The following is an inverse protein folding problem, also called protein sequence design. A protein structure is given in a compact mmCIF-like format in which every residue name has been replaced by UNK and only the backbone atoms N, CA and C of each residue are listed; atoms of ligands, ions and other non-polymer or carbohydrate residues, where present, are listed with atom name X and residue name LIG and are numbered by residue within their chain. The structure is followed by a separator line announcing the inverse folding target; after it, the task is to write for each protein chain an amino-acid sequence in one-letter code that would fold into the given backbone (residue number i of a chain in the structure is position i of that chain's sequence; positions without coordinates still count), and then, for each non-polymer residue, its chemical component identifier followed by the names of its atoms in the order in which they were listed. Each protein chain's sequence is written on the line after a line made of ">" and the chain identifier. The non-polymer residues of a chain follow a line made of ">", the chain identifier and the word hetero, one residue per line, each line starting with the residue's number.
data_IF_281844475749
#
_entry.id   IF_281844475749
#
_cell.length_a   1.000
_cell.length_b   1.000
_cell.length_c   1.000
_cell.angle_alpha   90.00
_cell.angle_beta   90.00
_cell.angle_gamma   90.00
#
_symmetry.space_group_name_H-M   'P 1'
#
loop_
_entity.id
_entity.type
_entity.pdbx_description
1 polymer ?
#
# COMPACT_ATOMS: atom_id res chain seq x y z
N UNK A 1 59.84 29.56 6.78
CA UNK A 1 59.32 28.84 7.99
C UNK A 1 58.17 29.21 7.75
N UNK A 2 57.58 28.24 7.13
CA UNK A 2 55.99 27.67 7.58
C UNK A 2 54.85 28.06 8.52
N UNK A 3 53.89 28.89 7.81
CA UNK A 3 52.85 28.50 8.36
C UNK A 3 51.44 28.42 7.88
N UNK A 4 51.33 26.67 7.78
CA UNK A 4 50.24 26.21 7.80
C UNK A 4 48.73 27.17 8.51
N UNK A 5 47.94 27.36 7.57
CA UNK A 5 46.37 28.20 7.81
C UNK A 5 45.31 26.48 7.81
N UNK A 6 44.97 26.12 8.04
CA UNK A 6 44.04 24.80 8.21
C UNK A 6 42.80 25.02 7.59
N UNK A 7 41.92 24.65 6.52
CA UNK A 7 40.87 24.03 6.39
C UNK A 7 39.62 24.59 6.87
N UNK A 8 38.42 25.17 6.55
CA UNK A 8 37.40 25.34 6.38
C UNK A 8 35.93 24.62 5.37
N UNK A 9 36.40 23.22 5.51
CA UNK A 9 35.56 22.36 4.88
C UNK A 9 34.21 22.58 5.57
N UNK A 10 33.18 23.38 4.86
CA UNK A 10 31.69 23.18 5.65
C UNK A 10 30.86 23.29 4.62
N UNK A 11 30.68 21.99 3.95
CA UNK A 11 29.52 21.42 3.13
C UNK A 11 28.90 20.57 3.99
N UNK A 12 27.94 21.48 4.74
CA UNK A 12 26.99 21.05 5.02
C UNK A 12 26.06 19.54 4.79
N UNK A 13 26.04 19.05 5.76
CA UNK A 13 25.38 17.50 6.16
C UNK A 13 24.02 17.58 5.70
N UNK A 14 23.61 17.42 4.68
CA UNK A 14 21.64 17.42 4.48
C UNK A 14 21.69 15.74 4.88
N UNK A 15 22.20 15.66 5.60
CA UNK A 15 21.58 14.43 6.54
C UNK A 15 19.85 14.58 6.20
N UNK A 16 19.36 13.61 5.21
CA UNK A 16 18.32 14.00 5.01
C UNK A 16 17.86 12.71 6.29
N UNK A 17 17.49 13.23 7.38
CA UNK A 17 17.00 12.10 8.60
C UNK A 17 15.00 12.27 7.96
N UNK A 18 14.89 11.55 6.77
CA UNK A 18 13.32 11.40 6.26
C UNK A 18 13.15 9.90 6.85
N UNK A 19 12.96 9.68 8.32
CA UNK A 19 12.14 8.60 8.64
C UNK A 19 10.63 8.97 8.44
N UNK A 20 10.19 8.75 6.99
CA UNK A 20 9.29 8.92 6.07
C UNK A 20 8.04 8.00 7.01
N UNK A 21 7.70 8.50 8.01
CA UNK A 21 6.54 6.76 8.49
C UNK A 21 5.87 6.40 7.53
N UNK A 22 5.80 4.76 7.64
CA UNK A 22 5.71 4.49 6.55
C UNK A 22 4.02 4.56 6.19
N UNK A 23 2.69 5.43 7.19
CA UNK A 23 2.18 5.89 6.77
C UNK A 23 1.48 7.25 6.36
N UNK A 24 2.78 7.75 6.03
CA UNK A 24 2.46 9.34 5.44
C UNK A 24 3.71 9.21 4.74
N UNK A 25 3.48 10.05 3.09
CA UNK A 25 3.94 10.20 2.12
C UNK A 25 3.48 11.21 0.92
N UNK A 26 4.61 12.34 0.35
CA UNK A 26 4.17 12.96 -0.14
C UNK A 26 3.53 12.18 -1.84
N UNK A 27 2.72 13.18 -2.75
CA UNK A 27 2.22 12.51 -3.88
C UNK A 27 3.72 12.53 -4.59
N UNK A 28 4.64 13.25 -4.13
CA UNK A 28 5.76 13.43 -5.30
C UNK A 28 6.40 12.17 -5.06
N UNK A 29 6.61 11.78 -3.72
CA UNK A 29 7.54 10.13 -3.06
C UNK A 29 6.95 9.09 -3.18
N UNK A 30 5.68 9.50 -3.52
CA UNK A 30 4.98 8.15 -4.06
C UNK A 30 5.03 7.50 -5.50
N UNK A 31 5.08 8.69 -6.06
CA UNK A 31 5.26 8.77 -7.21
C UNK A 31 6.91 8.11 -7.75
N UNK A 32 7.67 8.82 -7.62
CA UNK A 32 8.67 8.57 -7.48
C UNK A 32 9.46 7.07 -6.76
N UNK A 33 8.48 6.27 -6.46
CA UNK A 33 8.59 4.90 -5.51
C UNK A 33 7.60 3.62 -6.37
N UNK A 34 6.76 4.20 -6.90
CA UNK A 34 6.30 3.51 -8.12
C UNK A 34 7.18 2.31 -8.86
N UNK A 35 7.44 1.58 -8.53
CA UNK A 35 7.54 -0.07 -9.44
C UNK A 35 7.19 -0.05 -10.61
N UNK A 36 8.08 -0.30 -11.98
CA UNK A 36 7.12 -0.47 -12.97
C UNK A 36 8.01 -1.54 -13.57
N UNK A 37 7.09 -2.75 -14.59
CA UNK A 37 7.35 -4.09 -14.70
C UNK A 37 6.74 -4.13 -15.32
N UNK A 38 7.15 -5.01 -16.64
CA UNK A 38 6.50 -6.09 -17.27
C UNK A 38 5.48 -7.00 -16.66
N UNK A 39 4.45 -6.93 -17.24
CA UNK A 39 3.17 -7.26 -16.49
C UNK A 39 3.46 -9.59 -16.90
N UNK A 40 3.53 -9.92 -16.29
CA UNK A 40 3.94 -11.43 -16.77
C UNK A 40 2.28 -11.98 -16.67
N UNK A 41 1.39 -11.71 -16.52
CA UNK A 41 0.22 -11.90 -16.37
C UNK A 41 -0.46 -11.67 -18.09
N UNK A 42 -0.51 -10.05 -18.49
CA UNK A 42 -1.47 -9.92 -19.79
C UNK A 42 -0.66 -9.08 -20.71
N UNK A 43 0.75 -9.26 -20.83
CA UNK A 43 1.68 -8.92 -21.64
C UNK A 43 1.95 -7.32 -21.73
N UNK A 44 1.32 -6.67 -20.43
CA UNK A 44 1.29 -5.11 -20.54
C UNK A 44 2.31 -4.69 -19.18
N UNK A 45 2.27 -3.38 -18.74
CA UNK A 45 2.83 -2.92 -17.57
C UNK A 45 2.28 -2.74 -16.22
N UNK A 46 2.85 -3.71 -15.52
CA UNK A 46 2.45 -3.44 -13.72
C UNK A 46 3.22 -2.57 -13.45
N UNK A 47 2.31 -1.57 -12.93
CA UNK A 47 2.72 -0.23 -11.71
C UNK A 47 2.81 -1.22 -10.18
N UNK A 48 3.24 -0.85 -9.29
CA UNK A 48 2.89 -1.12 -7.99
C UNK A 48 3.85 0.26 -6.94
N UNK A 49 2.64 0.20 -6.43
CA UNK A 49 3.31 1.79 -5.73
C UNK A 49 3.90 1.46 -4.13
N UNK A 50 4.57 1.99 -3.50
CA UNK A 50 5.14 1.68 -1.74
C UNK A 50 4.68 1.26 -1.13
N UNK A 51 4.51 0.29 -0.50
CA UNK A 51 4.18 -0.43 0.79
C UNK A 51 4.03 0.75 1.65
N UNK A 52 2.82 0.40 2.54
CA UNK A 52 2.36 1.72 3.57
C UNK A 52 1.65 0.60 4.49
N UNK A 53 2.12 1.45 5.78
CA UNK A 53 1.36 0.81 6.64
C UNK A 53 0.22 1.16 6.98
N UNK A 54 -0.77 0.72 7.64
CA UNK A 54 -2.28 1.50 7.42
C UNK A 54 -2.45 1.59 8.96
N UNK A 55 -3.46 2.24 9.54
CA UNK A 55 -3.98 2.88 10.56
C UNK A 55 -4.82 1.81 11.49
N UNK A 56 -4.64 1.47 12.54
CA UNK A 56 -4.65 0.04 13.01
C UNK A 56 -6.63 -0.21 13.80
N UNK A 57 -6.69 -1.61 14.09
CA UNK A 57 -7.73 -1.82 14.32
C UNK A 57 -7.54 -1.26 16.32
N UNK A 58 -6.65 -0.53 16.65
CA UNK A 58 -6.56 -0.39 17.79
C UNK A 58 -5.60 -1.30 18.43
N UNK A 59 -5.15 -2.47 17.89
CA UNK A 59 -4.40 -3.80 18.56
C UNK A 59 -2.73 -3.04 17.79
N UNK A 60 -1.80 -3.18 19.24
CA UNK A 60 -0.53 -3.05 18.81
C UNK A 60 0.18 -4.51 18.41
N UNK A 61 -0.44 -5.34 18.36
CA UNK A 61 -0.51 -7.13 17.77
C UNK A 61 -0.37 -7.54 16.38
N UNK A 62 -1.61 -6.52 15.87
CA UNK A 62 -2.21 -6.66 14.24
C UNK A 62 -1.30 -5.97 13.63
N UNK A 63 -0.61 -6.39 12.44
CA UNK A 63 0.12 -5.21 11.44
C UNK A 63 -0.44 -5.76 10.32
N UNK A 64 -1.10 -4.50 9.71
CA UNK A 64 -1.76 -3.80 8.15
C UNK A 64 -1.03 -3.32 7.08
N UNK A 65 -0.29 -4.12 6.39
CA UNK A 65 0.38 -3.62 5.08
C UNK A 65 -0.44 -3.05 3.99
N UNK A 66 -0.41 -2.19 3.12
CA UNK A 66 -0.95 -2.29 1.82
C UNK A 66 0.13 -1.29 0.77
N UNK A 67 -0.52 -1.45 -0.89
CA UNK A 67 0.41 -1.34 -1.58
C UNK A 67 -0.92 -1.21 -2.79
N UNK A 68 -1.09 0.03 -3.25
CA UNK A 68 -1.69 -0.12 -4.93
C UNK A 68 -1.27 -0.95 -6.26
N UNK A 69 -1.48 -1.16 -6.88
CA UNK A 69 -1.27 -1.99 -8.22
C UNK A 69 -2.07 -1.40 -9.18
N UNK A 70 -1.49 -1.25 -9.97
CA UNK A 70 -2.18 -1.09 -11.53
C UNK A 70 -1.83 -2.05 -12.66
N UNK A 71 -2.73 -2.47 -13.29
CA UNK A 71 -2.32 -3.61 -14.52
C UNK A 71 -2.93 -2.50 -15.92
N UNK A 72 -2.17 -1.69 -16.40
CA UNK A 72 -2.42 -1.39 -17.92
C UNK A 72 -2.29 -2.41 -19.56
N UNK A 73 -2.90 -2.99 -19.98
CA UNK A 73 -3.20 -3.85 -20.86
C UNK A 73 -2.42 -3.41 -21.80
N UNK A 74 -1.73 -4.37 -23.21
CA UNK A 74 -1.13 -3.98 -24.18
C UNK A 74 -2.36 -3.05 -25.06
N UNK A 75 -3.39 -3.97 -25.07
CA UNK A 75 -4.42 -3.58 -25.99
C UNK A 75 -5.41 -2.72 -25.23
N UNK A 76 -6.28 -1.29 -25.83
CA UNK A 76 -7.05 -0.92 -25.92
C UNK A 76 -7.80 -1.15 -24.38
N UNK A 77 -8.12 -2.20 -24.18
CA UNK A 77 -8.59 -2.53 -22.44
C UNK A 77 -8.26 -1.75 -21.43
N UNK A 78 -9.26 -0.65 -20.29
CA UNK A 78 -9.11 0.03 -19.25
C UNK A 78 -7.99 -0.68 -18.22
N UNK A 79 -7.06 0.16 -17.62
CA UNK A 79 -6.13 -0.33 -16.65
C UNK A 79 -6.94 -0.71 -15.40
N UNK A 80 -6.77 -1.81 -15.15
CA UNK A 80 -6.96 -2.56 -13.73
C UNK A 80 -6.62 -2.18 -12.29
N UNK A 81 -7.00 -1.43 -11.25
CA UNK A 81 -7.14 -0.87 -10.21
C UNK A 81 -6.67 -1.97 -9.13
N UNK A 82 -5.97 -2.80 -8.15
CA UNK A 82 -5.61 -3.28 -6.98
C UNK A 82 -5.10 -2.49 -5.10
N UNK A 83 -5.84 -2.78 -4.70
CA UNK A 83 -5.17 -2.67 -3.41
C UNK A 83 -5.16 -3.48 -3.31
N UNK A 84 -4.27 -4.02 -2.67
CA UNK A 84 -3.56 -5.46 -1.68
C UNK A 84 -2.86 -4.97 -0.27
N UNK A 85 -3.41 -6.07 0.61
CA UNK A 85 -3.56 -5.48 1.57
C UNK A 85 -3.25 -6.98 2.57
N UNK A 86 -1.97 -6.91 2.93
CA UNK A 86 -1.10 -7.79 3.92
C UNK A 86 -1.66 -7.68 5.38
N UNK A 87 -2.13 -8.81 6.34
CA UNK A 87 -2.88 -8.43 7.50
C UNK A 87 -2.12 -9.43 8.33
N UNK A 88 -1.48 -9.11 9.08
CA UNK A 88 -0.27 -10.04 10.25
C UNK A 88 -1.16 -10.43 11.30
N UNK A 89 -1.30 -11.30 12.14
CA UNK A 89 -1.84 -11.36 13.24
C UNK A 89 -1.25 -12.33 14.02
N UNK A 90 -1.81 -12.81 15.31
CA UNK A 90 -1.70 -14.17 16.27
C UNK A 90 -2.83 -14.46 16.41
N UNK A 91 -2.80 -16.03 16.92
CA UNK A 91 -3.83 -17.23 17.22
C UNK A 91 -3.94 -17.70 15.96
N UNK A 92 -5.28 -17.70 16.17
CA UNK A 92 -6.38 -18.51 14.82
C UNK A 92 -6.64 -17.70 13.42
N UNK A 93 -6.66 -18.39 12.22
CA UNK A 93 -6.97 -17.60 11.32
C UNK A 93 -8.34 -16.67 11.05
N UNK A 94 -8.45 -15.54 10.62
CA UNK A 94 -9.67 -14.58 10.96
C UNK A 94 -10.38 -15.13 9.56
N UNK A 95 -9.88 -15.47 8.37
CA UNK A 95 -10.54 -15.18 7.12
C UNK A 95 -11.32 -14.44 6.77
N UNK A 96 -10.54 -13.18 6.36
CA UNK A 96 -10.82 -11.82 5.49
C UNK A 96 -11.50 -12.38 4.25
N UNK A 97 -12.84 -12.33 3.87
CA UNK A 97 -13.42 -12.52 2.78
C UNK A 97 -14.64 -11.22 2.29
N UNK A 98 -14.01 -9.89 2.28
CA UNK A 98 -15.04 -9.08 2.05
C UNK A 98 -14.61 -7.67 2.44
N UNK A 99 -14.79 -7.05 1.58
CA UNK A 99 -14.59 -5.37 1.73
C UNK A 99 -15.56 -4.64 1.21
N UNK A 100 -15.68 -3.35 2.21
CA UNK A 100 -17.12 -2.05 1.88
C UNK A 100 -16.17 -1.26 2.24
N UNK A 101 -16.51 -0.33 1.03
CA UNK A 101 -16.19 1.27 1.09
C UNK A 101 -16.67 1.90 1.77
N UNK A 102 -16.39 2.86 2.54
CA UNK A 102 -17.03 4.17 3.47
C UNK A 102 -18.44 4.64 2.80
N UNK A 103 -19.75 4.47 3.34
CA UNK A 103 -21.23 4.19 2.84
C UNK A 103 -21.64 2.70 2.50
N UNK A 104 -20.95 1.63 3.19
CA UNK A 104 -21.32 0.57 2.78
C UNK A 104 -21.69 0.00 1.31
N UNK A 105 -20.92 0.53 0.06
CA UNK A 105 -20.40 -0.16 -1.55
C UNK A 105 -19.39 -1.31 -1.43
N UNK A 106 -20.16 -2.54 -1.41
CA UNK A 106 -19.31 -3.89 -1.35
C UNK A 106 -18.32 -3.51 -2.57
N UNK A 107 -17.06 -4.19 -1.94
CA UNK A 107 -15.57 -3.78 -3.08
C UNK A 107 -15.28 -5.38 -3.64
N UNK A 108 -15.16 -6.06 -4.87
CA UNK A 108 -14.50 -7.38 -4.65
C UNK A 108 -13.64 -7.54 -4.11
N UNK A 109 -12.98 -9.01 -3.02
CA UNK A 109 -11.77 -9.19 -2.61
C UNK A 109 -11.61 -10.83 -3.01
N UNK A 110 -10.61 -10.78 -3.04
CA UNK A 110 -9.87 -12.26 -3.37
C UNK A 110 -8.90 -12.45 -2.73
N UNK A 111 -9.03 -13.24 -1.54
CA UNK A 111 -7.51 -14.15 -0.60
C UNK A 111 -7.30 -14.34 -2.18
N UNK A 112 -5.61 -14.34 -1.75
CA UNK A 112 -4.33 -14.41 -2.90
C UNK A 112 -3.63 -15.29 -2.14
N UNK A 113 -3.00 -14.99 -0.66
CA UNK A 113 -2.48 -16.01 0.39
C UNK A 113 -2.37 -16.29 1.97
N UNK A 114 -1.86 -17.02 2.25
CA UNK A 114 -2.23 -17.28 3.54
C UNK A 114 -0.81 -18.45 4.11
N UNK A 115 0.25 -17.41 5.16
CA UNK A 115 1.25 -18.09 5.53
C UNK A 115 1.39 -17.89 7.25
N UNK A 116 2.30 -18.83 7.03
CA UNK A 116 2.02 -19.06 8.63
C UNK A 116 3.77 -18.80 8.91
N UNK A 117 4.17 -17.44 9.53
CA UNK A 117 5.24 -16.74 9.45
C UNK A 117 6.29 -17.21 10.36
N UNK A 118 5.77 -17.75 12.04
CA UNK A 118 6.39 -18.03 12.72
C UNK A 118 5.50 -18.49 14.38
N UNK A 119 5.83 -19.45 14.74
CA UNK A 119 5.31 -19.83 16.23
C UNK A 119 6.18 -20.09 16.93
N UNK A 120 5.84 -19.28 18.13
CA UNK A 120 6.30 -19.39 19.24
C UNK A 120 6.15 -20.36 20.15
N UNK A 121 5.05 -21.26 19.98
CA UNK A 121 4.43 -22.36 20.51
C UNK A 121 3.39 -22.98 20.04
N UNK A 122 3.25 -24.81 20.20
CA UNK A 122 2.31 -24.97 19.07
C UNK A 122 0.51 -24.36 19.08
N UNK A 123 0.15 -23.81 19.86
CA UNK A 123 -1.10 -23.11 19.69
C UNK A 123 -0.65 -21.04 19.67
N UNK A 124 0.46 -20.80 19.07
CA UNK A 124 0.82 -19.17 19.58
C UNK A 124 1.33 -19.14 18.20
N UNK A 125 0.91 -19.22 16.69
CA UNK A 125 0.98 -18.43 15.52
C UNK A 125 1.16 -16.82 15.76
N UNK A 126 2.18 -16.31 14.39
CA UNK A 126 1.51 -15.45 13.20
C UNK A 126 1.47 -15.94 12.10
N UNK A 127 0.28 -15.47 11.86
CA UNK A 127 -0.24 -15.83 10.57
C UNK A 127 -0.70 -14.50 10.01
N UNK A 128 -0.21 -14.47 8.87
CA UNK A 128 -0.44 -13.79 7.14
C UNK A 128 -1.32 -14.10 6.77
N UNK A 129 -2.38 -12.87 5.74
CA UNK A 129 -3.42 -13.52 5.05
C UNK A 129 -3.82 -11.82 4.41
N UNK A 130 -3.12 -12.44 3.09
CA UNK A 130 -2.96 -11.52 1.73
C UNK A 130 -4.34 -10.88 1.07
N UNK A 131 -4.68 -10.44 0.33
CA UNK A 131 -5.91 -9.97 0.05
C UNK A 131 -5.55 -9.24 -1.19
N UNK A 132 -6.80 -9.33 -2.31
CA UNK A 132 -7.05 -8.45 -3.13
C UNK A 132 -8.10 -7.45 -3.30
N UNK A 133 -8.37 -6.56 -3.45
CA UNK A 133 -9.05 -5.71 -3.34
C UNK A 133 -9.14 -4.95 -5.04
N UNK A 134 -10.33 -5.19 -5.74
CA UNK A 134 -10.05 -4.35 -6.89
C UNK A 134 -10.89 -3.59 -6.53
N UNK A 135 -10.59 -1.95 -6.93
CA UNK A 135 -11.24 -0.98 -7.33
C UNK A 135 -11.35 -0.58 -8.77
N UNK A 136 -12.23 0.28 -8.58
CA UNK A 136 -12.40 1.41 -10.18
C UNK A 136 -11.90 2.46 -9.91
N UNK A 137 -11.46 3.22 -10.94
CA UNK A 137 -10.39 4.33 -11.71
C UNK A 137 -11.47 5.30 -10.29
N UNK A 138 -12.74 5.44 -10.91
CA UNK A 138 -13.88 6.87 -10.63
C UNK A 138 -13.64 6.05 -8.68
N UNK A 139 -13.57 5.40 -8.26
CA UNK A 139 -13.33 5.09 -6.50
C UNK A 139 -11.91 5.49 -5.82
N UNK A 140 -10.75 5.74 -6.89
CA UNK A 140 -9.67 6.51 -6.70
C UNK A 140 -9.72 8.29 -6.68
N UNK A 141 -10.48 8.39 -7.93
CA UNK A 141 -10.70 9.64 -8.28
C UNK A 141 -11.53 10.22 -7.11
N UNK A 142 -12.38 10.30 -6.97
CA UNK A 142 -13.31 10.49 -6.16
C UNK A 142 -13.00 10.63 -4.98
N UNK A 143 -11.95 9.65 -3.70
CA UNK A 143 -11.26 10.27 -2.97
C UNK A 143 -10.06 11.23 -3.20
N UNK A 144 -9.35 11.45 -4.39
CA UNK A 144 -8.62 12.49 -4.59
C UNK A 144 -9.12 13.75 -4.65
N UNK A 145 -10.26 13.39 -5.71
CA UNK A 145 -10.96 15.03 -5.87
C UNK A 145 -11.44 15.53 -4.67
N UNK A 146 -11.98 14.76 -3.57
CA UNK A 146 -12.39 14.83 -2.32
C UNK A 146 -11.51 15.57 -1.15
N UNK A 147 -10.07 15.42 -1.20
CA UNK A 147 -8.88 15.08 -0.76
C UNK A 147 -9.19 14.51 0.13
N UNK A 148 -9.64 13.08 0.01
CA UNK A 148 -10.07 12.45 1.12
C UNK A 148 -9.53 11.09 1.08
N UNK A 149 -9.18 10.55 2.58
CA UNK A 149 -8.97 9.11 2.29
C UNK A 149 -9.66 7.92 1.73
N UNK A 150 -9.42 7.02 0.90
CA UNK A 150 -10.04 5.79 0.47
C UNK A 150 -9.72 5.18 1.84
N UNK A 151 -11.10 4.89 2.62
CA UNK A 151 -11.40 3.66 3.74
C UNK A 151 -12.44 2.88 3.25
N UNK A 152 -11.44 1.33 3.67
CA UNK A 152 -11.84 0.27 3.49
C UNK A 152 -11.96 -0.70 4.38
N UNK A 153 -13.56 -0.96 4.89
CA UNK A 153 -13.62 -1.98 5.81
C UNK A 153 -13.92 -3.24 5.29
N UNK A 154 -12.76 -4.05 5.87
CA UNK A 154 -12.48 -5.40 6.00
C UNK A 154 -13.29 -6.32 7.04
N UNK A 155 -13.32 -7.00 6.60
CA UNK A 155 -14.45 -8.39 7.15
C UNK A 155 -14.32 -9.42 7.31
N UNK A 156 -13.78 -10.24 8.59
CA UNK A 156 -13.95 -11.71 8.36
C UNK A 156 -14.29 -12.80 8.86
N UNK A 157 -14.61 -13.67 8.32
CA UNK A 157 -15.84 -14.47 8.45
C UNK A 157 -15.26 -15.26 10.53
N UNK A 158 -14.51 -14.73 10.90
CA UNK A 158 -13.98 -15.09 12.30
C UNK A 158 -14.92 -14.06 13.18
N UNK A 159 -15.52 -13.10 12.33
CA UNK A 159 -16.25 -12.17 13.20
C UNK A 159 -15.11 -10.73 13.08
N UNK A 160 -13.95 -10.46 13.06
CA UNK A 160 -13.18 -9.78 13.22
C UNK A 160 -13.63 -8.72 12.23
N UNK A 161 -12.93 -7.47 12.45
CA UNK A 161 -13.32 -6.53 11.40
C UNK A 161 -11.92 -5.15 11.57
N UNK A 162 -11.43 -4.69 10.20
CA UNK A 162 -10.87 -4.04 10.59
C UNK A 162 -11.23 -2.65 9.45
N UNK A 163 -10.46 -1.77 9.22
CA UNK A 163 -10.41 -0.29 8.30
C UNK A 163 -8.94 -0.27 8.48
N UNK A 164 -8.89 -0.25 6.65
CA UNK A 164 -7.55 0.43 6.21
C UNK A 164 -8.29 1.73 5.40
N UNK A 165 -7.09 2.89 5.92
CA UNK A 165 -7.22 4.39 5.13
C UNK A 165 -5.81 4.53 4.29
N UNK A 166 -6.34 4.52 2.89
CA UNK A 166 -5.25 4.91 2.21
C UNK A 166 -5.27 6.49 1.62
N UNK A 167 -4.54 7.44 2.18
CA UNK A 167 -4.53 8.37 2.34
C UNK A 167 -4.68 9.22 0.59
N UNK A 168 -5.36 10.20 0.39
CA UNK A 168 -5.09 11.07 -0.90
C UNK A 168 -4.07 11.35 -1.21
N UNK A 169 -3.05 11.64 -0.39
CA UNK A 169 -1.64 12.11 -1.67
C UNK A 169 -1.07 10.63 -1.72
N UNK A 170 -1.35 9.57 -1.08
CA UNK A 170 -0.74 8.65 -2.18
C UNK A 170 -1.74 7.91 -2.84
N UNK A 171 -2.75 8.14 -3.37
CA UNK A 171 -3.44 8.08 -3.94
C UNK A 171 -3.85 8.57 -5.21
N UNK A 172 -3.01 10.52 -4.98
CA UNK A 172 -2.64 11.16 -6.17
C UNK A 172 -1.20 10.84 -6.46
N UNK A 173 -0.23 10.02 -5.87
CA UNK A 173 0.92 10.09 -6.64
C UNK A 173 1.23 9.18 -6.91
N UNK A 174 0.48 7.57 -6.61
CA UNK A 174 0.46 6.42 -7.55
C UNK A 174 -0.34 6.87 -8.93
N UNK A 175 -1.99 7.11 -8.79
CA UNK A 175 -2.64 7.63 -10.08
C UNK A 175 -1.63 8.44 -11.06
N UNK A 176 -1.27 9.67 -10.40
CA UNK A 176 -0.33 9.88 -11.54
C UNK A 176 1.15 9.36 -11.83
N UNK A 177 1.31 8.11 -11.13
CA UNK A 177 2.22 8.10 -11.93
C UNK A 177 2.10 6.96 -13.01
N UNK A 178 1.14 6.05 -13.00
CA UNK A 178 0.25 5.52 -14.12
C UNK A 178 0.29 6.14 -15.02
N UNK A 179 -0.84 7.33 -15.15
CA UNK A 179 -1.77 8.35 -16.40
C UNK A 179 0.02 8.86 -17.27
N UNK A 180 0.67 8.83 -16.36
CA UNK A 180 2.30 9.95 -17.15
C UNK A 180 2.86 8.94 -17.43
N UNK A 181 2.98 7.41 -17.46
CA UNK A 181 3.72 6.78 -17.96
C UNK A 181 3.85 6.93 -19.45
N UNK A 182 4.90 7.67 -20.15
CA UNK A 182 5.37 7.07 -21.44
C UNK A 182 6.00 5.83 -22.17
N UNK A 183 5.44 4.71 -21.96
CA UNK A 183 6.31 3.55 -22.24
C UNK A 183 7.35 3.52 -23.50
#
# INVERSE_FOLDING_TARGET
>A
MTRFTVILAAILLAGCSSVTHLSEKTPGEVRQAVSIQASEQNSGTQFSGPKMQATTDGSDLNLYYYNLRAFEPVADAPTSYHLQVNITYRRAWRHYESAELSGGQPVETAPIDKNVLQCVSGNECMLEEILDISLTEEQILASVRNRDKLKLKLRARSGHSSTIEVPATYLLGFYAAVINYEG
#
